data_IF_243327718409
#
_entry.id   IF_243327718409
#
_cell.length_a   1.000
_cell.length_b   1.000
_cell.length_c   1.000
_cell.angle_alpha   90.00
_cell.angle_beta   90.00
_cell.angle_gamma   90.00
#
_symmetry.space_group_name_H-M   'P 1'
#
loop_
_entity.id
_entity.type
_entity.pdbx_description
1 polymer ?
#
# COMPACT_ATOMS: atom_id res chain seq x y z
N UNK A 1 50.25 62.77 61.28
CA UNK A 1 48.88 63.30 62.29
C UNK A 1 47.95 62.11 62.59
N UNK A 2 48.10 61.45 63.90
CA UNK A 2 46.79 61.55 64.72
C UNK A 2 46.27 59.41 64.17
N UNK A 3 46.22 58.76 64.58
CA UNK A 3 45.84 57.39 65.38
C UNK A 3 44.06 57.86 66.14
N UNK A 4 43.72 56.64 66.43
CA UNK A 4 43.41 55.13 66.21
C UNK A 4 42.10 54.57 66.53
N UNK A 5 41.49 53.96 66.35
CA UNK A 5 40.87 52.29 66.18
C UNK A 5 39.96 52.32 67.92
N UNK A 6 38.97 51.64 67.97
CA UNK A 6 37.69 50.83 67.61
C UNK A 6 36.34 50.71 68.41
N UNK A 7 35.59 50.20 68.81
CA UNK A 7 34.50 49.83 68.04
C UNK A 7 33.26 49.84 68.99
N UNK A 8 31.72 49.98 68.34
CA UNK A 8 30.23 49.58 69.14
C UNK A 8 29.39 49.38 68.29
N UNK A 9 28.85 48.28 69.01
CA UNK A 9 27.35 47.32 68.33
C UNK A 9 26.73 48.12 69.95
N UNK A 10 25.22 48.44 69.59
CA UNK A 10 23.82 47.59 69.82
C UNK A 10 22.80 47.94 68.83
N UNK A 11 21.25 47.52 68.95
CA UNK A 11 20.61 45.95 68.70
C UNK A 11 19.64 46.10 67.43
N UNK A 12 18.84 44.87 67.83
CA UNK A 12 17.75 44.46 67.27
C UNK A 12 16.52 45.29 67.01
N UNK A 13 15.61 45.13 66.54
CA UNK A 13 14.69 43.80 65.84
C UNK A 13 13.96 43.71 64.69
N UNK A 14 13.63 42.40 64.08
CA UNK A 14 11.96 42.23 63.38
C UNK A 14 12.11 42.47 62.08
N UNK A 15 12.72 41.86 60.52
CA UNK A 15 11.06 41.03 60.65
C UNK A 15 11.69 40.11 59.30
N UNK A 16 11.25 38.91 60.11
CA UNK A 16 11.45 37.68 59.20
C UNK A 16 9.97 37.97 58.00
N UNK A 17 10.29 38.69 56.89
CA UNK A 17 8.74 38.64 55.83
C UNK A 17 9.09 36.73 55.32
N UNK A 18 8.78 35.99 55.84
CA UNK A 18 8.08 34.78 55.74
C UNK A 18 7.32 35.23 53.87
N UNK A 19 7.71 34.85 52.92
CA UNK A 19 7.42 34.87 51.87
C UNK A 19 6.17 33.98 52.48
N UNK A 20 5.26 33.98 52.04
CA UNK A 20 3.95 33.37 52.34
C UNK A 20 3.72 31.88 50.98
N UNK A 21 3.98 30.73 51.63
CA UNK A 21 4.13 29.40 51.20
C UNK A 21 2.85 29.15 49.97
N UNK A 22 1.75 30.34 50.59
CA UNK A 22 0.34 30.17 50.33
C UNK A 22 0.20 31.05 48.56
N UNK A 23 0.94 31.63 47.82
CA UNK A 23 1.17 32.61 46.74
C UNK A 23 1.34 31.29 45.73
N UNK A 24 1.85 30.04 46.24
CA UNK A 24 2.60 29.20 44.29
C UNK A 24 1.09 27.81 44.28
N UNK A 25 0.17 27.92 45.71
CA UNK A 25 -0.85 26.50 45.95
C UNK A 25 -1.80 27.09 45.52
N UNK A 26 -2.46 28.78 45.14
CA UNK A 26 -3.40 28.61 44.07
C UNK A 26 -3.29 29.26 43.01
N UNK A 27 -2.81 29.54 42.37
CA UNK A 27 -1.84 29.01 40.71
C UNK A 27 -1.80 27.59 40.15
N UNK A 28 -1.29 26.73 41.15
CA UNK A 28 -1.43 25.20 40.57
C UNK A 28 -3.04 24.91 40.70
N UNK A 29 -3.46 25.44 41.35
CA UNK A 29 -4.77 24.40 41.53
C UNK A 29 -6.16 25.42 40.51
N UNK A 30 -5.70 26.32 40.50
CA UNK A 30 -6.44 27.15 39.29
C UNK A 30 -6.06 26.72 37.44
N UNK A 31 -4.79 26.29 37.45
CA UNK A 31 -4.25 25.57 36.29
C UNK A 31 -4.98 23.98 36.30
N UNK A 32 -4.97 23.36 37.25
CA UNK A 32 -5.59 21.91 37.10
C UNK A 32 -7.05 21.51 37.01
N UNK A 33 -7.96 22.86 37.10
CA UNK A 33 -9.26 22.88 37.44
C UNK A 33 -9.13 23.43 35.80
N UNK A 34 -8.47 24.25 35.07
CA UNK A 34 -8.65 24.34 33.81
C UNK A 34 -8.78 22.93 32.73
N UNK A 35 -7.67 22.19 33.27
CA UNK A 35 -7.42 20.93 32.38
C UNK A 35 -8.57 20.11 33.25
N UNK A 36 -9.08 19.80 33.75
CA UNK A 36 -9.85 19.19 34.22
C UNK A 36 -11.24 19.53 33.66
N UNK A 37 -11.82 20.63 33.24
CA UNK A 37 -12.51 21.61 32.60
C UNK A 37 -12.70 20.78 30.89
N UNK A 38 -11.62 21.39 30.41
CA UNK A 38 -11.52 20.59 29.43
C UNK A 38 -11.27 19.40 28.90
N UNK A 39 -10.83 18.82 29.82
CA UNK A 39 -11.20 17.24 29.64
C UNK A 39 -12.42 16.26 29.70
N UNK A 40 -12.99 16.95 30.98
CA UNK A 40 -14.60 16.99 31.13
C UNK A 40 -15.60 17.37 29.84
N UNK A 41 -15.35 18.12 28.73
CA UNK A 41 -15.45 18.87 27.75
C UNK A 41 -15.09 17.81 26.57
N UNK A 42 -14.04 17.36 26.13
CA UNK A 42 -13.56 16.23 25.62
C UNK A 42 -14.25 15.05 25.67
N UNK A 43 -14.14 14.81 27.13
CA UNK A 43 -15.02 13.14 27.54
C UNK A 43 -16.12 13.37 27.21
N UNK A 44 -17.21 14.88 27.33
CA UNK A 44 -18.69 14.82 27.02
C UNK A 44 -18.82 14.40 25.46
N UNK A 45 -18.55 15.55 24.70
CA UNK A 45 -18.36 15.49 23.52
C UNK A 45 -18.05 14.14 22.79
N UNK A 46 -16.66 13.13 23.01
CA UNK A 46 -16.72 11.99 22.94
C UNK A 46 -17.68 10.87 23.36
N UNK A 47 -18.49 11.08 24.18
CA UNK A 47 -19.49 10.40 24.80
C UNK A 47 -20.85 10.70 24.19
N UNK A 48 -20.94 11.54 23.67
CA UNK A 48 -21.60 12.17 22.26
C UNK A 48 -22.01 11.00 20.97
N UNK A 49 -20.15 11.44 20.24
CA UNK A 49 -19.87 10.93 19.27
C UNK A 49 -20.33 9.21 19.47
N UNK A 50 -20.00 8.47 20.75
CA UNK A 50 -20.63 7.27 20.87
C UNK A 50 -22.16 7.49 21.10
N UNK A 51 -22.67 7.75 21.47
CA UNK A 51 -24.16 7.76 21.42
C UNK A 51 -25.06 8.29 19.73
N UNK A 52 -23.94 8.20 18.79
CA UNK A 52 -24.74 8.82 17.43
C UNK A 52 -24.13 7.93 16.91
N UNK A 53 -23.27 6.84 17.31
CA UNK A 53 -23.27 5.84 16.13
C UNK A 53 -24.94 5.23 15.82
N UNK A 54 -24.70 4.45 14.94
CA UNK A 54 -25.94 3.59 14.72
C UNK A 54 -25.72 2.22 14.98
N UNK A 55 -27.08 1.89 15.74
CA UNK A 55 -27.66 0.94 16.66
C UNK A 55 -26.98 -0.33 16.22
N UNK A 56 -26.40 -0.26 14.93
CA UNK A 56 -25.91 -1.51 14.19
C UNK A 56 -24.30 -1.41 14.69
N UNK A 57 -23.68 -0.25 14.22
CA UNK A 57 -22.38 0.12 14.59
C UNK A 57 -21.98 -0.15 16.07
N UNK A 58 -22.97 0.38 16.85
CA UNK A 58 -22.79 0.54 18.46
C UNK A 58 -22.46 -0.91 18.80
N UNK A 59 -23.80 -1.86 18.38
CA UNK A 59 -23.72 -3.13 18.81
C UNK A 59 -22.74 -4.30 18.62
N UNK A 60 -21.83 -3.84 17.02
CA UNK A 60 -20.12 -4.72 16.76
C UNK A 60 -19.59 -3.43 17.86
N UNK A 61 -19.14 -2.65 18.05
CA UNK A 61 -18.05 -1.74 18.78
C UNK A 61 -18.23 -2.12 20.29
N UNK A 62 -19.46 -2.61 20.80
CA UNK A 62 -19.36 -2.39 21.75
C UNK A 62 -18.71 -3.05 23.45
N UNK A 63 -17.44 -4.16 22.77
CA UNK A 63 -16.17 -4.13 23.12
C UNK A 63 -15.15 -2.66 23.22
N UNK A 64 -15.65 -2.10 22.58
CA UNK A 64 -14.37 -0.70 22.34
C UNK A 64 -15.36 0.69 23.38
N UNK A 65 -16.66 0.29 24.15
CA UNK A 65 -17.33 1.33 25.00
C UNK A 65 -16.85 1.75 25.77
N UNK A 66 -15.96 1.38 26.94
CA UNK A 66 -15.33 2.21 27.85
C UNK A 66 -14.17 2.97 27.21
N UNK A 67 -13.32 2.28 26.52
CA UNK A 67 -12.14 2.88 25.60
C UNK A 67 -12.72 3.67 24.70
N UNK A 68 -13.57 3.82 23.93
CA UNK A 68 -14.38 4.41 23.34
C UNK A 68 -13.68 6.24 23.22
N UNK A 69 -13.93 7.03 24.62
CA UNK A 69 -13.26 8.27 24.66
C UNK A 69 -11.49 8.43 24.54
N UNK A 70 -10.99 7.54 24.79
CA UNK A 70 -9.64 7.22 24.84
C UNK A 70 -8.58 7.16 23.44
N UNK A 71 -9.75 6.60 22.34
CA UNK A 71 -9.43 6.27 21.32
C UNK A 71 -8.91 7.02 20.19
N UNK A 72 -7.70 7.57 19.44
CA UNK A 72 -7.08 8.41 18.57
C UNK A 72 -8.81 8.32 17.59
N UNK A 73 -8.49 9.58 17.03
CA UNK A 73 -9.79 10.36 16.37
C UNK A 73 -10.03 9.41 14.74
N UNK A 74 -8.50 9.16 14.53
CA UNK A 74 -8.34 8.12 13.54
C UNK A 74 -8.65 6.37 13.57
N UNK A 75 -8.24 5.92 14.68
CA UNK A 75 -8.35 4.68 15.02
C UNK A 75 -10.37 4.80 15.12
N UNK A 76 -11.05 5.42 15.99
CA UNK A 76 -12.28 5.99 16.03
C UNK A 76 -13.22 5.60 14.47
N UNK A 77 -12.45 6.31 13.78
CA UNK A 77 -13.15 6.31 12.44
C UNK A 77 -12.64 5.21 11.65
N UNK A 78 -11.89 4.19 11.64
CA UNK A 78 -11.17 3.59 11.55
C UNK A 78 -12.41 2.10 12.11
N UNK A 79 -12.40 1.98 13.07
CA UNK A 79 -13.80 1.20 13.71
C UNK A 79 -14.93 1.42 13.42
N UNK A 80 -15.26 2.38 12.90
CA UNK A 80 -16.23 2.73 12.69
C UNK A 80 -17.10 2.48 11.33
N UNK A 81 -15.82 2.69 10.35
CA UNK A 81 -16.04 2.01 9.12
C UNK A 81 -16.55 0.52 8.96
N UNK A 82 -15.45 0.07 9.92
CA UNK A 82 -15.18 -1.64 9.96
C UNK A 82 -16.71 -1.82 10.64
N UNK A 83 -17.22 -0.97 11.85
CA UNK A 83 -18.61 -1.98 12.27
C UNK A 83 -19.64 -1.41 10.96
N UNK A 84 -19.85 -0.49 10.52
CA UNK A 84 -20.53 -0.48 9.03
C UNK A 84 -20.88 -1.59 7.86
N UNK A 85 -19.51 -1.81 7.39
CA UNK A 85 -19.01 -2.73 6.47
C UNK A 85 -19.47 -4.41 7.53
N UNK A 86 -19.59 -4.59 8.69
CA UNK A 86 -19.77 -5.52 9.47
C UNK A 86 -21.23 -5.42 9.56
N UNK A 87 -22.25 -4.67 9.50
CA UNK A 87 -23.59 -4.60 9.72
C UNK A 87 -24.19 -4.50 8.18
N UNK A 88 -23.74 -4.57 7.96
CA UNK A 88 -23.83 -5.09 6.10
C UNK A 88 -23.46 -5.86 5.34
N UNK A 89 -22.53 -7.06 6.20
CA UNK A 89 -22.60 -8.57 5.47
C UNK A 89 -23.25 -9.88 6.13
N UNK A 90 -23.39 -10.30 4.88
CA UNK A 90 -24.81 -11.80 5.16
C UNK A 90 -23.97 -12.38 6.37
N UNK A 91 -24.84 -13.49 7.09
CA UNK A 91 -24.09 -13.99 8.02
C UNK A 91 -22.92 -15.19 7.46
N UNK A 92 -23.22 -15.29 6.22
CA UNK A 92 -21.69 -16.10 5.72
C UNK A 92 -20.60 -15.36 5.83
N UNK A 93 -20.92 -14.35 5.28
CA UNK A 93 -19.61 -12.94 4.80
C UNK A 93 -18.90 -12.89 6.19
N UNK A 94 -19.57 -12.59 7.40
CA UNK A 94 -19.83 -12.93 8.64
C UNK A 94 -18.54 -14.00 9.01
N UNK A 95 -19.38 -14.60 9.07
CA UNK A 95 -18.44 -16.07 9.44
C UNK A 95 -16.71 -16.62 8.24
N UNK A 96 -16.67 -16.18 7.51
CA UNK A 96 -15.73 -16.47 6.54
C UNK A 96 -14.43 -15.40 7.49
N UNK A 97 -15.62 -13.96 7.69
CA UNK A 97 -14.14 -12.97 8.19
C UNK A 97 -13.85 -13.50 9.80
N UNK A 98 -14.58 -13.88 10.90
CA UNK A 98 -14.03 -14.51 11.84
C UNK A 98 -13.26 -15.52 11.69
N UNK A 99 -13.55 -16.27 11.00
CA UNK A 99 -12.73 -17.31 10.17
C UNK A 99 -11.12 -16.84 9.84
N UNK A 100 -11.40 -15.79 9.13
CA UNK A 100 -9.97 -15.30 8.72
C UNK A 100 -9.15 -14.22 9.73
N UNK A 101 -9.63 -13.66 10.85
CA UNK A 101 -9.53 -13.20 11.76
C UNK A 101 -8.89 -13.91 12.68
N UNK A 102 -9.05 -15.36 12.77
CA UNK A 102 -8.79 -16.51 14.04
C UNK A 102 -7.81 -16.31 13.47
N UNK A 103 -7.27 -16.84 11.91
CA UNK A 103 -6.13 -17.23 11.60
C UNK A 103 -5.48 -15.99 11.40
N UNK A 104 -5.69 -14.82 11.33
CA UNK A 104 -4.63 -13.84 11.53
C UNK A 104 -4.32 -13.61 13.02
N UNK A 105 -4.74 -13.86 14.01
CA UNK A 105 -4.84 -14.15 15.39
C UNK A 105 -3.34 -15.07 15.84
N UNK A 106 -3.71 -15.79 14.97
CA UNK A 106 -2.92 -17.41 15.28
C UNK A 106 -1.42 -17.15 14.58
N UNK A 107 -1.13 -15.90 14.27
CA UNK A 107 0.24 -15.76 13.37
C UNK A 107 1.07 -15.45 14.03
N UNK A 108 2.36 -15.89 13.86
CA UNK A 108 3.16 -15.37 14.43
C UNK A 108 3.23 -13.68 14.15
N UNK A 109 4.01 -12.93 15.61
CA UNK A 109 4.19 -11.87 15.15
C UNK A 109 4.63 -10.97 14.01
N UNK A 110 5.80 -11.87 13.93
CA UNK A 110 6.65 -11.82 12.77
C UNK A 110 6.34 -11.56 10.97
N UNK A 111 5.27 -12.48 11.00
CA UNK A 111 4.20 -13.17 9.77
C UNK A 111 2.99 -11.84 10.19
N UNK A 112 2.86 -11.17 11.35
CA UNK A 112 1.60 -9.98 11.04
C UNK A 112 2.78 -8.69 10.71
N UNK A 113 3.17 -8.87 10.78
CA UNK A 113 4.56 -7.16 10.63
C UNK A 113 4.16 -7.76 9.14
N UNK A 114 5.01 -8.40 8.56
CA UNK A 114 5.58 -8.66 7.05
C UNK A 114 3.90 -8.62 6.07
N UNK A 115 2.62 -9.11 6.97
CA UNK A 115 1.73 -8.36 6.26
C UNK A 115 1.40 -7.43 6.27
N UNK A 116 1.49 -6.61 7.69
CA UNK A 116 1.37 -5.33 7.55
C UNK A 116 1.77 -4.54 6.49
N UNK A 117 3.04 -4.91 6.74
CA UNK A 117 4.13 -3.99 5.49
C UNK A 117 3.67 -3.64 4.01
N UNK A 118 3.65 -5.21 3.74
CA UNK A 118 2.74 -5.57 2.68
C UNK A 118 1.72 -5.18 2.65
N UNK A 119 0.67 -4.91 3.06
CA UNK A 119 -0.92 -4.20 3.22
C UNK A 119 -0.34 -2.44 3.22
N UNK A 120 0.43 -2.01 4.11
CA UNK A 120 0.92 -0.43 3.78
C UNK A 120 1.69 -0.17 2.58
N UNK A 121 2.63 -0.82 1.81
CA UNK A 121 2.92 -0.61 0.82
C UNK A 121 1.82 -0.85 -1.05
N UNK A 122 0.68 -1.61 -0.45
CA UNK A 122 -0.24 -1.80 -1.35
C UNK A 122 -0.95 -0.97 -1.19
N UNK A 123 -1.32 -0.06 0.01
CA UNK A 123 -2.24 1.30 0.24
C UNK A 123 -1.35 2.55 -0.59
N UNK A 124 -0.25 2.46 -0.53
CA UNK A 124 0.87 3.33 -1.35
C UNK A 124 0.41 3.55 -2.64
N UNK A 125 0.36 2.26 -3.34
CA UNK A 125 -0.12 2.33 -4.78
C UNK A 125 -1.05 3.39 -5.25
N UNK A 126 -0.43 3.38 -6.64
CA UNK A 126 -1.71 3.92 -7.56
C UNK A 126 -3.14 3.49 -7.59
N UNK A 127 -4.53 4.20 -7.28
CA UNK A 127 -5.96 3.65 -7.81
C UNK A 127 -5.87 2.21 -8.76
N UNK A 128 -5.06 3.03 -9.86
CA UNK A 128 -5.39 2.30 -10.87
C UNK A 128 -4.26 0.82 -11.02
N UNK A 129 -3.05 1.07 -10.36
CA UNK A 129 -2.07 -0.09 -9.91
C UNK A 129 -3.09 -0.96 -8.66
N UNK A 130 -3.64 -0.26 -7.93
CA UNK A 130 -4.31 -0.91 -7.16
C UNK A 130 -5.43 -2.38 -7.71
N UNK A 131 -6.31 -1.59 -9.03
CA UNK A 131 -7.16 -1.97 -9.17
C UNK A 131 -6.62 -3.22 -10.51
N UNK A 132 -5.68 -3.44 -11.00
CA UNK A 132 -4.94 -3.91 -11.30
C UNK A 132 -4.41 -5.28 -11.02
N UNK A 133 -4.07 -5.05 -9.74
CA UNK A 133 -3.54 -6.04 -8.71
C UNK A 133 -4.50 -7.02 -8.36
N UNK A 134 -5.73 -6.44 -7.99
CA UNK A 134 -7.25 -6.94 -7.84
C UNK A 134 -8.03 -7.62 -9.02
N UNK A 135 -7.74 -7.54 -9.95
CA UNK A 135 -7.67 -8.25 -11.21
C UNK A 135 -7.31 -9.49 -11.62
N UNK A 136 -6.13 -8.80 -11.26
CA UNK A 136 -4.73 -9.93 -11.96
C UNK A 136 -5.24 -11.33 -10.49
N UNK A 137 -5.17 -10.96 -9.04
CA UNK A 137 -5.62 -11.78 -8.31
C UNK A 137 -6.67 -12.54 -8.47
N UNK A 138 -7.93 -11.86 -8.67
CA UNK A 138 -8.76 -12.67 -8.91
C UNK A 138 -9.15 -13.65 -10.09
N UNK A 139 -8.01 -13.23 -11.22
CA UNK A 139 -7.87 -14.28 -12.28
C UNK A 139 -6.83 -15.09 -11.35
N UNK A 140 -6.04 -15.06 -11.08
CA UNK A 140 -5.47 -16.69 -10.24
C UNK A 140 -6.06 -17.21 -9.07
N UNK A 141 -7.09 -16.34 -8.48
CA UNK A 141 -8.04 -17.18 -7.42
C UNK A 141 -9.18 -18.19 -8.58
N UNK A 142 -9.36 -17.87 -9.53
CA UNK A 142 -10.45 -18.49 -10.23
C UNK A 142 -9.87 -19.33 -11.31
N UNK A 143 -8.00 -19.91 -11.53
CA UNK A 143 -7.80 -20.93 -11.97
C UNK A 143 -8.19 -22.23 -10.97
N UNK A 144 -7.34 -23.15 -11.60
CA UNK A 144 -8.25 -24.51 -11.25
C UNK A 144 -7.02 -24.91 -10.04
N UNK A 145 -7.16 -26.13 -9.17
CA UNK A 145 -6.16 -25.56 -7.93
C UNK A 145 -4.76 -25.96 -8.27
N UNK A 146 -4.46 -27.10 -9.74
CA UNK A 146 -3.08 -27.42 -10.11
C UNK A 146 -2.58 -26.28 -11.21
N UNK A 147 -3.67 -25.82 -11.64
CA UNK A 147 -2.89 -24.53 -12.66
C UNK A 147 -2.07 -23.81 -11.68
N UNK A 148 -2.96 -23.47 -10.19
CA UNK A 148 -2.42 -22.61 -9.25
C UNK A 148 -1.15 -22.93 -8.54
N UNK A 149 -0.96 -24.11 -8.29
CA UNK A 149 0.04 -25.08 -7.54
C UNK A 149 1.06 -24.49 -8.84
N UNK A 150 0.89 -24.80 -10.14
CA UNK A 150 2.07 -24.91 -10.92
C UNK A 150 2.44 -23.42 -11.36
N UNK A 151 1.59 -22.43 -11.04
CA UNK A 151 2.19 -21.09 -11.49
C UNK A 151 2.69 -20.43 -9.94
N UNK A 152 2.42 -20.86 -9.06
CA UNK A 152 3.23 -20.75 -7.47
C UNK A 152 4.63 -21.33 -7.62
N UNK A 153 5.08 -22.25 -8.16
CA UNK A 153 6.58 -23.34 -8.27
C UNK A 153 7.05 -22.04 -9.34
N UNK A 154 6.74 -22.10 -10.33
CA UNK A 154 7.32 -21.41 -11.24
C UNK A 154 7.56 -20.14 -10.81
N UNK A 155 6.92 -19.43 -9.90
CA UNK A 155 7.36 -18.32 -9.60
C UNK A 155 8.09 -18.21 -8.61
N UNK A 156 8.64 -19.17 -7.93
CA UNK A 156 9.19 -19.30 -7.16
C UNK A 156 10.67 -19.67 -7.29
N UNK A 157 10.40 -20.00 -8.23
CA UNK A 157 11.85 -21.14 -9.03
C UNK A 157 12.51 -19.66 -10.28
N UNK A 158 11.85 -18.95 -10.11
CA UNK A 158 12.38 -17.52 -10.75
C UNK A 158 13.29 -16.65 -10.07
N UNK A 159 14.35 -16.04 -10.67
CA UNK A 159 15.52 -15.19 -10.35
C UNK A 159 15.24 -13.76 -10.35
N UNK A 160 15.50 -13.10 -9.05
CA UNK A 160 14.68 -11.58 -8.89
C UNK A 160 14.83 -10.95 -10.19
N UNK A 161 15.55 -10.96 -11.08
CA UNK A 161 15.34 -10.16 -12.42
C UNK A 161 13.98 -10.71 -12.97
N UNK A 162 13.90 -11.84 -13.27
CA UNK A 162 12.77 -12.65 -13.91
C UNK A 162 11.53 -12.80 -13.08
N UNK A 163 11.68 -12.26 -12.18
CA UNK A 163 10.72 -12.01 -11.23
C UNK A 163 9.94 -10.29 -11.29
N UNK A 164 11.41 -9.39 -11.49
CA UNK A 164 10.46 -8.01 -11.72
C UNK A 164 10.64 -7.76 -13.23
N UNK A 165 10.70 -8.89 -14.29
CA UNK A 165 10.01 -8.71 -15.31
C UNK A 165 8.76 -9.24 -15.51
N UNK A 166 8.81 -10.28 -14.56
CA UNK A 166 6.85 -10.51 -14.67
C UNK A 166 6.16 -9.91 -13.74
N UNK A 167 6.71 -8.75 -12.89
CA UNK A 167 5.95 -7.88 -12.26
C UNK A 167 5.63 -6.54 -13.13
N UNK A 168 6.62 -6.30 -13.77
CA UNK A 168 6.49 -4.97 -14.85
C UNK A 168 5.81 -5.37 -16.24
N UNK A 169 5.83 -6.72 -16.66
CA UNK A 169 5.15 -7.46 -17.59
C UNK A 169 3.33 -7.45 -17.40
N UNK A 170 2.76 -6.50 -16.18
CA UNK A 170 1.36 -7.05 -15.67
C UNK A 170 0.23 -5.71 -16.24
N UNK A 171 0.53 -5.53 -17.43
CA UNK A 171 -0.19 -4.89 -17.87
C UNK A 171 -1.09 -5.23 -19.27
N UNK A 172 -0.92 -6.74 -19.37
CA UNK A 172 -2.07 -7.15 -20.28
C UNK A 172 -1.32 -8.16 -21.20
N UNK A 173 0.35 -8.45 -21.24
CA UNK A 173 0.54 -9.68 -21.75
C UNK A 173 0.19 -11.04 -21.27
N UNK A 174 -0.68 -11.79 -22.02
CA UNK A 174 -0.77 -13.17 -21.60
C UNK A 174 -0.09 -13.53 -20.64
N UNK A 175 -0.33 -14.19 -19.42
CA UNK A 175 0.29 -15.35 -19.16
C UNK A 175 1.13 -16.23 -19.32
N UNK A 176 1.68 -16.89 -19.48
CA UNK A 176 2.73 -18.16 -20.56
C UNK A 176 1.58 -19.27 -19.93
N UNK A 177 0.74 -19.34 -20.55
CA UNK A 177 -0.57 -20.10 -20.52
C UNK A 177 -2.40 -19.68 -20.38
N UNK A 178 -2.30 -18.68 -20.86
CA UNK A 178 -3.43 -17.93 -20.95
C UNK A 178 -4.11 -18.44 -22.50
N UNK A 179 -4.74 -19.76 -22.51
CA UNK A 179 -5.57 -19.98 -23.30
C UNK A 179 -7.01 -19.65 -23.49
N UNK A 180 -6.69 -17.80 -24.46
CA UNK A 180 -7.72 -17.10 -24.90
C UNK A 180 -8.43 -17.61 -26.14
N UNK A 181 -9.07 -17.66 -26.03
CA UNK A 181 -10.13 -18.75 -27.38
C UNK A 181 -9.76 -17.38 -28.14
N UNK A 182 -9.37 -18.15 -29.45
CA UNK A 182 -8.98 -17.43 -30.59
C UNK A 182 -7.29 -17.02 -30.27
N UNK A 183 -6.80 -16.99 -29.54
CA UNK A 183 -4.96 -16.86 -29.73
C UNK A 183 -4.41 -18.09 -30.53
N UNK A 184 -3.64 -17.98 -31.45
CA UNK A 184 -3.26 -19.38 -32.25
C UNK A 184 -2.48 -20.33 -31.87
N UNK A 185 -3.42 -21.44 -31.38
CA UNK A 185 -2.67 -22.42 -30.53
C UNK A 185 -1.61 -22.67 -31.72
N UNK A 186 -0.17 -22.35 -31.37
CA UNK A 186 1.17 -23.58 -32.06
C UNK A 186 1.83 -22.60 -32.91
N UNK A 187 1.97 -21.48 -32.45
CA UNK A 187 3.04 -20.04 -33.04
C UNK A 187 3.95 -20.75 -31.65
N UNK A 188 5.61 -21.30 -32.42
CA UNK A 188 6.44 -21.41 -31.45
C UNK A 188 7.04 -19.66 -30.39
N UNK A 189 6.84 -19.63 -29.14
CA UNK A 189 7.18 -18.78 -28.93
C UNK A 189 8.92 -18.50 -29.14
N UNK A 190 8.93 -17.35 -29.41
CA UNK A 190 10.30 -17.54 -30.42
C UNK A 190 11.35 -17.41 -28.80
N UNK A 191 12.44 -18.65 -29.25
CA UNK A 191 13.33 -19.18 -28.43
C UNK A 191 14.34 -17.94 -27.45
N UNK A 192 14.41 -17.63 -26.47
CA UNK A 192 15.22 -16.61 -25.52
C UNK A 192 16.24 -15.33 -25.98
N UNK A 193 16.92 -16.65 -26.53
CA UNK A 193 17.88 -15.59 -27.36
C UNK A 193 17.34 -14.72 -28.65
N UNK A 194 16.74 -15.48 -29.24
CA UNK A 194 15.85 -14.67 -30.41
C UNK A 194 15.01 -13.12 -29.62
N UNK A 195 14.05 -13.76 -29.28
CA UNK A 195 13.14 -12.74 -28.34
C UNK A 195 14.63 -11.17 -27.65
N UNK A 196 15.95 -12.05 -27.11
CA UNK A 196 16.81 -10.74 -26.74
C UNK A 196 17.32 -9.94 -28.15
N UNK A 197 17.33 -10.32 -29.06
CA UNK A 197 18.33 -9.66 -30.60
C UNK A 197 16.90 -9.30 -30.85
N UNK A 198 15.58 -9.40 -30.87
CA UNK A 198 14.68 -8.27 -31.21
C UNK A 198 14.23 -7.14 -30.68
N UNK A 199 14.40 -7.39 -29.31
CA UNK A 199 14.36 -6.26 -28.22
C UNK A 199 15.60 -5.31 -28.54
N UNK A 200 16.83 -5.78 -28.53
CA UNK A 200 18.19 -5.22 -28.98
C UNK A 200 17.42 -4.24 -30.15
N UNK A 201 17.28 -4.97 -31.31
CA UNK A 201 16.84 -4.54 -32.37
C UNK A 201 15.98 -3.15 -32.40
N UNK A 202 14.90 -3.20 -31.61
CA UNK A 202 13.57 -2.53 -31.29
C UNK A 202 14.69 -1.15 -30.49
N UNK A 203 15.30 -1.30 -30.01
CA UNK A 203 16.00 -0.25 -28.63
C UNK A 203 16.90 0.22 -29.27
N UNK A 204 17.89 -0.02 -30.56
CA UNK A 204 18.75 0.49 -31.96
C UNK A 204 17.85 1.41 -32.63
N UNK A 205 16.52 1.05 -32.39
CA UNK A 205 15.86 2.27 -33.59
C UNK A 205 15.22 3.64 -33.19
N UNK A 206 15.41 4.92 -34.00
CA UNK A 206 14.95 6.02 -33.18
C UNK A 206 13.65 6.20 -32.64
N UNK A 207 13.58 7.31 -32.01
CA UNK A 207 12.28 7.07 -31.58
C UNK A 207 11.16 7.21 -32.82
N UNK A 208 11.37 8.32 -33.97
CA UNK A 208 10.61 8.58 -34.85
C UNK A 208 10.06 7.20 -35.69
N UNK A 209 11.58 6.41 -36.05
CA UNK A 209 11.67 4.74 -36.52
C UNK A 209 11.04 3.79 -35.58
N UNK A 210 10.57 3.91 -34.37
CA UNK A 210 10.07 3.09 -33.46
C UNK A 210 8.49 3.61 -33.43
N UNK A 211 8.10 4.98 -33.70
CA UNK A 211 6.47 5.46 -33.87
C UNK A 211 5.94 4.63 -35.36
N UNK A 212 6.86 5.05 -36.30
CA UNK A 212 7.20 4.57 -37.92
C UNK A 212 6.30 2.67 -37.65
N UNK A 213 7.16 2.09 -37.08
CA UNK A 213 7.17 0.85 -36.90
C UNK A 213 5.60 0.36 -35.94
N UNK A 214 5.30 1.28 -34.94
CA UNK A 214 4.18 0.89 -34.24
C UNK A 214 3.19 1.28 -35.11
N UNK A 215 3.15 2.38 -35.72
CA UNK A 215 1.87 2.79 -36.86
C UNK A 215 1.82 1.75 -38.05
N UNK A 216 2.77 1.37 -38.40
CA UNK A 216 2.86 -0.06 -39.90
C UNK A 216 1.84 -1.30 -39.22
N UNK A 217 2.43 -1.28 -37.84
CA UNK A 217 1.88 -2.76 -37.49
C UNK A 217 0.13 -2.44 -36.99
N UNK A 218 -0.22 -0.76 -36.65
CA UNK A 218 -1.27 -1.08 -36.55
C UNK A 218 -2.09 -1.05 -38.24
N UNK A 219 -1.66 -0.71 -39.26
CA UNK A 219 -2.66 -1.18 -40.57
C UNK A 219 -2.95 -2.29 -41.15
N UNK A 220 -1.88 -3.28 -40.36
CA UNK A 220 -1.50 -4.72 -41.11
C UNK A 220 -2.83 -5.64 -39.57
N UNK A 221 -3.63 -6.36 -40.83
CA UNK A 221 -4.44 -7.52 -40.10
C UNK A 221 -3.57 -8.70 -39.49
N UNK A 222 -4.31 -9.18 -38.27
CA UNK A 222 -3.41 -10.05 -37.61
C UNK A 222 -3.07 -11.79 -38.00
N UNK A 223 -3.77 -11.64 -39.23
CA UNK A 223 -2.72 -12.89 -40.15
C UNK A 223 -1.47 -11.96 -40.72
N UNK A 224 -1.71 -10.79 -41.12
CA UNK A 224 -0.38 -10.18 -41.81
C UNK A 224 0.81 -9.65 -40.61
N UNK A 225 -0.03 -8.82 -39.11
CA UNK A 225 1.24 -8.94 -38.50
C UNK A 225 1.92 -10.44 -37.90
N UNK A 226 1.27 -11.82 -38.28
CA UNK A 226 1.92 -12.83 -37.73
C UNK A 226 2.61 -13.46 -38.83
N UNK A 227 2.49 -13.25 -39.88
CA UNK A 227 3.45 -13.07 -41.04
C UNK A 227 4.89 -12.34 -41.00
N UNK A 228 4.91 -11.23 -41.02
CA UNK A 228 5.32 -10.06 -40.71
C UNK A 228 6.70 -10.80 -39.36
N UNK A 229 6.02 -11.17 -38.33
CA UNK A 229 6.83 -11.42 -37.59
C UNK A 229 7.56 -13.08 -38.27
N UNK A 230 7.13 -14.08 -38.37
CA UNK A 230 7.55 -15.19 -38.99
C UNK A 230 8.74 -14.89 -40.09
N UNK A 231 8.56 -13.84 -40.59
CA UNK A 231 9.66 -13.07 -41.61
C UNK A 231 10.59 -12.71 -41.18
N UNK A 232 10.59 -11.52 -39.96
CA UNK A 232 11.41 -10.94 -38.97
C UNK A 232 12.67 -12.20 -38.62
N UNK A 233 11.58 -13.40 -38.20
CA UNK A 233 12.38 -14.37 -36.90
C UNK A 233 13.46 -15.43 -38.18
N UNK A 234 12.90 -15.12 -39.32
CA UNK A 234 13.82 -16.34 -40.30
C UNK A 234 15.07 -15.64 -40.80
N UNK A 235 15.07 -14.31 -40.97
CA UNK A 235 16.37 -13.18 -40.91
C UNK A 235 17.11 -13.37 -40.38
N UNK A 236 18.44 -13.30 -40.36
CA UNK A 236 19.51 -13.22 -39.42
C UNK A 236 19.18 -11.47 -39.12
N UNK A 237 20.40 -11.28 -37.94
CA UNK A 237 20.59 -9.91 -37.55
C UNK A 237 21.00 -8.40 -38.13
N UNK A 238 21.78 -9.30 -39.28
CA UNK A 238 22.20 -8.06 -40.04
C UNK A 238 20.36 -7.55 -41.23
N UNK A 239 20.68 -8.76 -41.79
CA UNK A 239 19.27 -8.55 -42.76
C UNK A 239 17.95 -7.79 -42.03
N UNK A 240 17.55 -8.34 -40.36
CA UNK A 240 16.62 -8.27 -40.01
C UNK A 240 16.31 -6.11 -40.38
N UNK A 241 17.89 -5.92 -39.59
CA UNK A 241 18.11 -4.60 -39.35
C UNK A 241 18.03 -3.64 -40.79
N UNK A 242 18.55 -4.19 -41.79
CA UNK A 242 18.37 -3.67 -43.17
C UNK A 242 17.30 -4.10 -43.47
N UNK A 243 16.33 -4.83 -43.13
CA UNK A 243 14.60 -4.78 -43.44
C UNK A 243 13.88 -3.77 -43.49
N UNK A 244 13.87 -3.80 -41.45
CA UNK A 244 13.27 -2.62 -40.98
C UNK A 244 13.52 -1.38 -41.45
N UNK A 245 15.24 -0.96 -41.39
CA UNK A 245 15.28 0.45 -41.69
C UNK A 245 14.63 0.64 -43.30
N UNK A 246 14.69 -0.04 -44.37
CA UNK A 246 13.83 -0.38 -45.36
C UNK A 246 12.52 -0.05 -45.45
N UNK A 247 11.71 -0.54 -44.99
CA UNK A 247 10.33 -0.58 -44.47
C UNK A 247 9.86 0.75 -43.31
N UNK A 248 11.05 0.98 -42.74
CA UNK A 248 10.54 2.41 -42.09
C UNK A 248 11.06 3.85 -42.80
N UNK A 249 11.91 3.90 -43.62
CA UNK A 249 12.55 5.11 -44.04
C UNK A 249 12.69 4.76 -45.58
N UNK A 250 11.18 5.07 -46.29
CA UNK A 250 11.18 4.39 -47.35
C UNK A 250 11.60 6.09 -48.59
#
# INVERSE_FOLDING_TARGET
MQNPSPPLTPPQPMTQRRIPRLLLLIASLGLSLADALCAAERAAADNLAWAQLAPAERAVLMPFAEQWPSLPAETRQRLRQGAARWATMSPEDRAESRQRFGQWQAMPEVEKQRLRQRYQQFQRLPTDQKRRLRQAFGRFQQLPPNQRRALRQRFEAMTPAERQAFRQNRDGAAWPGDQRPGAPMGAPAMAPAQRQQLNALVQSLSPEQRQRLHAHLQTLAAPERALLRQKLAAMSPPERAAYLRALLDP
#
